data_IF_979256162646
#
_entry.id   IF_979256162646
#
_cell.length_a   1.000
_cell.length_b   1.000
_cell.length_c   1.000
_cell.angle_alpha   90.00
_cell.angle_beta   90.00
_cell.angle_gamma   90.00
#
_symmetry.space_group_name_H-M   'P 1'
#
loop_
_entity.id
_entity.type
_entity.pdbx_description
1 polymer ?
#
# COMPACT_ATOMS: atom_id res chain seq x y z
N UNK A 1 -36.13 -33.47 -36.22
CA UNK A 1 -36.01 -32.18 -36.10
C UNK A 1 -35.25 -32.01 -35.15
N UNK A 2 -35.58 -32.60 -34.07
CA UNK A 2 -35.39 -32.52 -32.60
C UNK A 2 -33.82 -32.24 -32.34
N UNK A 3 -32.85 -32.87 -32.99
CA UNK A 3 -31.04 -33.10 -32.72
C UNK A 3 -30.32 -31.62 -32.91
N UNK A 4 -30.89 -31.17 -34.31
CA UNK A 4 -30.40 -30.16 -34.92
C UNK A 4 -30.74 -28.46 -34.19
N UNK A 5 -31.71 -28.88 -33.12
CA UNK A 5 -32.26 -27.99 -32.39
C UNK A 5 -31.22 -27.65 -31.14
N UNK A 6 -31.06 -28.87 -30.63
CA UNK A 6 -30.40 -29.07 -29.35
C UNK A 6 -28.98 -28.74 -29.72
N UNK A 7 -28.04 -29.23 -31.13
CA UNK A 7 -26.69 -28.52 -31.19
C UNK A 7 -26.58 -27.11 -31.25
N UNK A 8 -27.58 -26.51 -32.16
CA UNK A 8 -27.90 -25.00 -32.23
C UNK A 8 -27.51 -24.42 -30.86
N UNK A 9 -28.74 -25.09 -29.22
CA UNK A 9 -28.78 -24.56 -28.57
C UNK A 9 -26.98 -24.72 -27.82
N UNK A 10 -26.74 -25.93 -27.84
CA UNK A 10 -25.38 -26.42 -27.33
C UNK A 10 -24.37 -25.08 -27.69
N UNK A 11 -24.39 -25.07 -29.07
CA UNK A 11 -23.07 -24.17 -29.68
C UNK A 11 -23.26 -22.54 -29.42
N UNK A 12 -24.33 -22.14 -28.79
CA UNK A 12 -24.87 -20.89 -28.64
C UNK A 12 -24.67 -20.35 -27.23
N UNK A 13 -24.60 -21.76 -26.16
CA UNK A 13 -24.85 -21.79 -24.31
C UNK A 13 -23.01 -21.81 -24.91
N UNK A 14 -22.27 -22.31 -25.58
CA UNK A 14 -21.06 -22.59 -25.33
C UNK A 14 -20.03 -21.64 -26.08
N UNK A 15 -20.48 -20.93 -26.62
CA UNK A 15 -19.98 -19.16 -27.35
C UNK A 15 -20.56 -18.05 -26.48
N UNK A 16 -21.45 -17.99 -25.14
CA UNK A 16 -21.57 -17.23 -24.34
C UNK A 16 -21.11 -18.07 -23.32
N UNK A 17 -20.20 -18.91 -22.62
CA UNK A 17 -19.31 -19.33 -21.80
C UNK A 17 -18.59 -18.33 -22.27
N UNK A 18 -17.66 -19.08 -23.41
CA UNK A 18 -16.32 -18.50 -23.83
C UNK A 18 -16.38 -17.20 -23.92
N UNK A 19 -17.04 -16.58 -24.14
CA UNK A 19 -17.43 -14.62 -24.26
C UNK A 19 -17.33 -14.47 -23.32
N UNK A 20 -18.50 -15.29 -22.11
CA UNK A 20 -18.31 -14.36 -20.81
C UNK A 20 -16.62 -14.89 -20.14
N UNK A 21 -15.87 -15.69 -20.06
CA UNK A 21 -14.83 -15.83 -19.66
C UNK A 21 -13.81 -15.29 -20.12
N UNK A 22 -13.47 -14.69 -21.55
CA UNK A 22 -12.69 -13.52 -22.11
C UNK A 22 -12.73 -12.14 -21.06
N UNK A 23 -14.88 -11.71 -20.90
CA UNK A 23 -14.88 -10.61 -20.62
C UNK A 23 -14.09 -10.45 -18.76
N UNK A 24 -14.16 -11.74 -18.62
CA UNK A 24 -13.79 -11.63 -17.43
C UNK A 24 -12.31 -11.81 -17.31
N UNK A 25 -11.33 -12.39 -17.97
CA UNK A 25 -10.06 -11.92 -18.25
C UNK A 25 -9.76 -10.94 -18.05
N UNK A 26 -10.11 -10.23 -19.39
CA UNK A 26 -9.99 -8.73 -19.99
C UNK A 26 -10.17 -8.11 -18.51
N UNK A 27 -11.25 -7.52 -17.56
CA UNK A 27 -11.41 -7.03 -16.87
C UNK A 27 -10.10 -7.30 -15.85
N UNK A 28 -9.86 -8.36 -15.30
CA UNK A 28 -9.22 -8.97 -14.13
C UNK A 28 -7.64 -8.58 -14.65
N UNK A 29 -7.30 -8.50 -16.19
CA UNK A 29 -6.19 -7.69 -16.56
C UNK A 29 -6.12 -6.16 -16.58
N UNK A 30 -7.25 -5.89 -16.52
CA UNK A 30 -7.43 -4.11 -16.21
C UNK A 30 -7.54 -3.66 -14.88
N UNK A 31 -8.06 -4.59 -14.26
CA UNK A 31 -7.60 -4.01 -12.31
C UNK A 31 -6.18 -3.65 -11.81
N UNK A 32 -6.25 -2.65 -11.01
CA UNK A 32 -5.15 -2.69 -10.52
C UNK A 32 -4.66 -3.39 -9.26
N UNK A 33 -3.42 -3.82 -9.17
CA UNK A 33 -3.03 -4.76 -8.18
C UNK A 33 -3.56 -3.72 -6.74
N UNK A 34 -3.76 -4.86 -5.79
CA UNK A 34 -4.26 -4.62 -4.43
C UNK A 34 -3.35 -5.17 -3.86
N UNK A 35 -3.11 -3.98 -2.68
CA UNK A 35 -2.36 -4.72 -1.60
C UNK A 35 -2.86 -4.80 -0.41
N UNK A 36 -2.28 -4.85 0.63
CA UNK A 36 -2.44 -5.62 1.79
C UNK A 36 -3.10 -4.35 2.74
N UNK A 37 -3.71 -4.65 4.19
CA UNK A 37 -4.56 -3.95 4.76
C UNK A 37 -3.11 -2.74 5.63
N UNK A 38 -2.07 -3.59 5.45
CA UNK A 38 -0.78 -3.02 6.14
C UNK A 38 -0.01 -1.66 5.33
N UNK A 39 -0.12 -1.64 3.83
CA UNK A 39 -0.16 -1.08 2.50
C UNK A 39 -1.40 0.09 2.69
N UNK A 40 -2.44 -0.25 2.95
CA UNK A 40 -3.20 0.64 2.92
C UNK A 40 -3.14 1.66 4.28
N UNK A 41 -2.55 0.95 5.52
CA UNK A 41 -2.13 1.93 7.09
C UNK A 41 -0.91 2.61 6.85
N UNK A 42 0.06 2.24 6.20
CA UNK A 42 1.00 2.66 5.58
C UNK A 42 0.84 4.04 4.97
N UNK A 43 0.21 3.62 3.73
CA UNK A 43 0.03 4.68 2.99
C UNK A 43 -0.99 6.04 3.51
N UNK A 44 -1.98 5.50 4.14
CA UNK A 44 -2.66 6.30 4.47
C UNK A 44 -1.71 7.51 5.90
N UNK A 45 -1.03 7.05 6.41
CA UNK A 45 -0.24 7.30 7.64
C UNK A 45 0.51 8.98 6.74
N UNK A 46 1.43 8.05 5.42
CA UNK A 46 2.42 8.71 4.99
C UNK A 46 1.32 9.90 4.38
N UNK A 47 0.17 9.73 3.77
CA UNK A 47 0.01 11.01 2.79
C UNK A 47 -0.49 11.93 4.26
N UNK A 48 -1.18 11.86 5.49
CA UNK A 48 -1.29 12.63 6.46
C UNK A 48 0.16 13.29 6.91
N UNK A 49 1.70 12.92 6.45
CA UNK A 49 2.83 13.72 6.92
C UNK A 49 2.95 14.70 5.72
N UNK A 50 2.96 14.13 5.09
CA UNK A 50 3.14 15.15 3.65
C UNK A 50 2.59 16.42 3.68
N UNK A 51 2.99 17.70 3.49
CA UNK A 51 2.85 18.87 3.37
C UNK A 51 1.79 19.12 2.00
N UNK A 52 2.35 18.11 0.98
CA UNK A 52 1.48 18.34 -0.34
C UNK A 52 1.04 17.00 -0.69
N UNK A 53 -0.16 16.54 -0.22
CA UNK A 53 0.14 15.04 -0.36
C UNK A 53 -0.56 14.95 -2.08
N UNK A 54 -1.23 15.56 -2.46
CA UNK A 54 -1.45 15.67 -4.05
C UNK A 54 -0.50 14.93 -4.44
N UNK A 55 0.80 15.58 -4.44
CA UNK A 55 1.92 15.13 -5.25
C UNK A 55 2.86 14.21 -5.24
N UNK A 56 2.24 13.13 -4.31
CA UNK A 56 2.53 12.10 -3.78
C UNK A 56 2.25 11.38 -4.90
N UNK A 57 3.64 10.18 -5.29
CA UNK A 57 3.42 9.40 -6.59
C UNK A 57 4.19 8.43 -5.99
N UNK A 58 3.46 7.19 -5.85
CA UNK A 58 4.22 5.84 -5.51
C UNK A 58 4.26 4.76 -6.35
N UNK A 59 6.18 4.92 -6.58
CA UNK A 59 7.10 4.24 -7.83
C UNK A 59 6.66 2.82 -7.59
N UNK A 60 6.91 2.10 -6.06
CA UNK A 60 6.75 1.12 -5.90
C UNK A 60 6.91 0.32 -4.48
N UNK A 61 6.32 -1.38 -3.94
CA UNK A 61 5.89 -1.37 -2.80
C UNK A 61 6.47 -2.21 -2.99
N UNK A 62 6.92 -2.77 -1.61
CA UNK A 62 7.15 -3.84 -1.17
C UNK A 62 6.32 -4.60 -0.06
N UNK A 63 5.73 -5.89 -0.01
CA UNK A 63 5.32 -6.55 0.98
C UNK A 63 6.10 -7.45 1.55
N UNK A 64 6.02 -7.17 3.05
CA UNK A 64 7.09 -8.45 3.48
C UNK A 64 5.92 -9.18 4.26
N UNK A 65 5.36 -10.08 4.02
CA UNK A 65 4.56 -10.85 4.52
C UNK A 65 5.59 -11.49 6.14
N UNK A 66 4.80 -11.66 7.36
CA UNK A 66 3.57 -11.07 8.11
C UNK A 66 3.08 -10.02 7.99
N UNK A 67 4.08 -8.90 8.22
CA UNK A 67 3.16 -7.60 8.89
C UNK A 67 4.44 -6.23 8.73
N UNK A 68 5.23 -6.35 7.71
CA UNK A 68 6.26 -5.40 7.17
C UNK A 68 5.56 -4.75 5.83
N UNK A 69 5.77 -3.71 5.70
CA UNK A 69 5.19 -3.37 3.93
C UNK A 69 6.33 -1.84 4.14
N UNK A 70 6.69 -1.72 2.84
CA UNK A 70 7.34 -0.52 2.23
C UNK A 70 7.46 0.39 1.38
N UNK A 71 6.83 1.40 1.44
CA UNK A 71 6.57 1.98 -0.03
C UNK A 71 7.48 3.42 -0.58
N UNK A 72 7.99 3.13 -1.42
CA UNK A 72 8.86 3.96 -2.63
C UNK A 72 8.06 4.97 -3.04
N UNK A 73 8.12 6.32 -2.76
CA UNK A 73 7.64 7.22 -3.06
C UNK A 73 8.48 8.68 -3.79
N UNK A 74 7.55 9.13 -4.88
CA UNK A 74 8.42 10.82 -4.49
C UNK A 74 7.24 11.60 -4.73
N UNK A 75 7.64 12.80 -3.94
CA UNK A 75 7.11 13.83 -3.67
C UNK A 75 7.25 15.19 -4.02
N UNK A 76 6.77 16.21 -4.01
CA UNK A 76 7.15 17.79 -4.39
C UNK A 76 7.01 18.25 -3.06
N UNK A 77 8.28 19.21 -2.41
CA UNK A 77 8.56 19.59 -1.74
C UNK A 77 8.27 21.38 -2.29
N UNK A 78 8.44 22.37 -0.83
CA UNK A 78 7.77 23.29 -0.51
C UNK A 78 8.50 24.37 -1.78
N UNK A 79 9.73 23.79 -2.17
CA UNK A 79 10.83 24.35 -2.86
C UNK A 79 10.26 23.86 -4.52
N UNK A 80 9.57 23.59 -4.59
CA UNK A 80 9.29 22.01 -6.15
C UNK A 80 10.32 21.22 -6.36
N UNK A 81 11.09 20.69 -5.31
CA UNK A 81 12.01 19.64 -6.35
C UNK A 81 11.23 18.34 -5.72
N UNK A 82 11.37 17.68 -6.79
CA UNK A 82 11.34 16.38 -6.86
C UNK A 82 12.14 15.65 -6.07
N UNK A 83 11.25 14.86 -5.04
CA UNK A 83 12.25 14.26 -3.88
C UNK A 83 12.11 12.39 -4.03
N UNK A 84 13.08 11.69 -3.86
CA UNK A 84 13.14 10.23 -3.78
C UNK A 84 13.16 9.48 -2.33
N UNK A 85 12.16 8.95 -1.92
CA UNK A 85 12.07 8.66 -0.95
C UNK A 85 11.46 7.21 -0.37
N UNK A 86 11.24 6.55 0.74
CA UNK A 86 10.76 5.55 1.16
C UNK A 86 10.26 5.73 2.36
N UNK A 87 9.27 4.91 2.97
CA UNK A 87 8.58 4.93 3.99
C UNK A 87 8.82 3.11 4.28
N UNK A 88 8.92 2.34 5.65
CA UNK A 88 8.92 1.21 5.97
C UNK A 88 7.86 1.68 7.60
N UNK A 89 7.05 0.75 7.21
CA UNK A 89 5.78 0.33 8.29
C UNK A 89 5.70 -1.06 8.86
N UNK A 90 6.08 -1.29 9.65
CA UNK A 90 6.18 -2.56 10.93
C UNK A 90 4.79 -2.60 11.41
N UNK A 91 4.03 -3.91 11.43
CA UNK A 91 2.73 -4.18 12.45
C UNK A 91 3.04 -4.67 13.25
N UNK A 92 2.07 -5.28 13.97
CA UNK A 92 2.24 -6.52 15.10
C UNK A 92 0.68 -6.17 15.95
N UNK A 93 0.09 -8.04 16.33
CA UNK A 93 -0.77 -8.10 17.01
C UNK A 93 -0.07 -7.68 18.68
N UNK A 94 -0.69 -6.94 19.59
CA UNK A 94 -0.25 -6.89 20.75
C UNK A 94 -1.06 -6.86 21.66
N UNK A 95 -1.75 -8.30 22.81
CA UNK A 95 -2.86 -9.20 23.15
C UNK A 95 -3.62 -8.01 23.93
N UNK A 96 -3.48 -6.59 24.20
CA UNK A 96 -3.74 -5.85 25.15
C UNK A 96 -5.08 -4.27 24.44
N UNK A 97 -3.88 -3.97 23.41
CA UNK A 97 -3.87 -2.68 22.28
C UNK A 97 -4.60 -3.63 20.70
N UNK A 98 -4.49 -4.76 20.60
CA UNK A 98 -4.79 -5.44 19.11
C UNK A 98 -3.56 -4.86 17.97
N UNK A 99 -4.46 -4.33 17.44
CA UNK A 99 -3.12 -4.41 15.92
C UNK A 99 -2.66 -3.23 16.39
N UNK A 100 -0.89 -2.83 16.12
CA UNK A 100 -0.32 -2.13 16.53
C UNK A 100 0.75 -1.63 15.41
N UNK A 101 1.51 -0.40 15.00
CA UNK A 101 2.63 -0.18 14.61
C UNK A 101 3.84 -0.57 15.46
N UNK A 102 4.52 -1.30 15.13
CA UNK A 102 6.44 -1.76 15.57
C UNK A 102 7.02 -0.76 15.55
N UNK A 103 7.34 -0.57 14.00
CA UNK A 103 8.13 0.97 13.75
C UNK A 103 8.05 1.06 12.58
N UNK A 104 7.84 2.77 12.87
CA UNK A 104 7.71 3.16 11.42
C UNK A 104 8.77 3.93 11.12
N UNK A 105 9.27 3.82 10.03
CA UNK A 105 10.90 4.45 9.22
C UNK A 105 10.95 5.44 8.15
N UNK A 106 11.64 6.27 7.53
CA UNK A 106 11.54 7.02 6.36
C UNK A 106 12.95 6.98 6.30
N UNK A 107 13.38 6.61 5.04
CA UNK A 107 14.69 7.09 4.36
C UNK A 107 15.29 8.53 4.70
N UNK A 108 14.39 9.42 4.16
CA UNK A 108 14.70 10.98 4.39
C UNK A 108 13.77 11.49 5.70
N UNK A 109 14.45 12.70 6.62
CA UNK A 109 13.60 13.51 7.66
C UNK A 109 12.74 13.98 7.25
N UNK A 110 11.56 13.07 7.95
CA UNK A 110 10.40 13.75 8.35
C UNK A 110 10.24 14.90 9.09
N UNK A 111 10.02 16.84 9.06
CA UNK A 111 10.18 17.58 10.22
C UNK A 111 9.63 17.21 11.04
N UNK A 112 10.08 17.34 12.38
CA UNK A 112 8.82 17.20 13.67
C UNK A 112 8.83 16.07 14.03
N UNK A 113 8.60 14.82 13.14
CA UNK A 113 7.96 13.54 13.89
C UNK A 113 8.73 12.52 13.88
N UNK A 114 10.28 12.84 13.09
CA UNK A 114 11.17 11.33 13.02
C UNK A 114 12.55 12.22 13.78
N UNK A 115 13.31 11.02 14.26
CA UNK A 115 14.62 10.83 15.37
C UNK A 115 15.66 10.23 14.42
N UNK A 116 16.92 10.96 13.88
CA UNK A 116 17.74 10.37 13.37
C UNK A 116 18.48 8.62 13.87
N UNK A 117 18.85 7.73 13.30
CA UNK A 117 19.18 6.60 13.94
C UNK A 117 19.78 5.84 13.51
N UNK A 118 21.04 5.19 13.85
CA UNK A 118 22.22 4.74 12.95
C UNK A 118 22.16 3.35 12.96
N UNK A 119 22.11 3.09 12.38
CA UNK A 119 22.18 1.09 11.27
C UNK A 119 23.72 0.92 11.53
N UNK A 120 24.04 0.46 12.71
CA UNK A 120 25.64 0.16 12.24
C UNK A 120 25.55 -0.92 11.87
N UNK A 121 25.22 -2.40 11.57
CA UNK A 121 24.62 -3.58 11.09
C UNK A 121 24.95 -3.27 9.44
N UNK A 122 23.61 -2.72 8.75
CA UNK A 122 23.69 -1.64 7.38
C UNK A 122 24.23 -0.65 7.32
N UNK A 123 24.90 -0.19 8.08
CA UNK A 123 25.92 1.12 7.96
C UNK A 123 25.02 2.17 7.56
N UNK A 124 23.97 2.58 8.02
CA UNK A 124 23.24 3.23 6.40
C UNK A 124 22.11 4.40 7.91
N UNK A 125 22.07 5.34 7.86
CA UNK A 125 21.14 6.09 8.79
C UNK A 125 19.55 5.87 8.27
N UNK A 126 18.87 5.87 9.20
CA UNK A 126 17.61 5.32 9.03
C UNK A 126 16.38 6.51 10.00
N UNK A 127 15.95 7.18 9.29
CA UNK A 127 15.50 8.42 10.53
C UNK A 127 14.06 7.65 10.80
N UNK A 128 13.59 7.44 12.18
CA UNK A 128 12.29 6.68 12.81
C UNK A 128 11.64 7.91 13.74
N UNK A 129 10.07 7.53 13.84
CA UNK A 129 8.87 7.84 14.03
C UNK A 129 9.21 8.14 15.80
N UNK A 130 9.34 9.06 16.10
CA UNK A 130 9.35 9.43 17.76
C UNK A 130 8.66 8.63 18.65
N UNK A 131 9.22 7.99 19.42
CA UNK A 131 8.73 7.07 20.33
C UNK A 131 7.60 7.36 20.82
N UNK A 132 7.63 8.93 21.30
CA UNK A 132 6.25 9.66 21.86
C UNK A 132 5.18 9.41 20.88
N UNK A 133 5.43 9.39 19.49
CA UNK A 133 4.24 9.76 18.51
C UNK A 133 3.71 8.33 18.11
N UNK A 134 4.75 7.37 18.02
CA UNK A 134 4.13 5.84 17.94
C UNK A 134 3.35 5.45 18.44
N UNK A 135 3.82 5.56 20.13
CA UNK A 135 3.01 5.44 21.39
C UNK A 135 1.70 5.80 21.24
N UNK A 136 1.57 7.49 20.80
CA UNK A 136 0.52 7.65 20.78
C UNK A 136 -0.45 7.56 19.19
N UNK A 137 0.15 7.37 18.04
CA UNK A 137 -0.23 6.10 17.27
C UNK A 137 -1.00 5.10 18.18
N UNK A 138 -0.25 4.36 18.65
CA UNK A 138 -1.21 3.05 18.99
C UNK A 138 -2.06 3.01 20.32
N UNK A 139 -1.74 3.98 20.82
CA UNK A 139 -2.99 4.71 22.40
C UNK A 139 -3.86 5.13 21.35
N UNK A 140 -4.22 5.35 20.30
CA UNK A 140 -5.37 6.61 19.87
C UNK A 140 -5.71 5.33 18.67
N UNK A 141 -5.91 4.30 18.86
CA UNK A 141 -6.01 3.04 18.08
C UNK A 141 -6.23 3.57 16.43
N UNK A 142 -4.71 4.00 15.72
CA UNK A 142 -4.28 4.93 14.55
C UNK A 142 -4.42 4.17 13.79
N UNK A 143 -4.30 2.57 13.72
CA UNK A 143 -3.97 1.71 12.64
C UNK A 143 -5.94 1.39 12.32
N UNK A 144 -6.54 1.12 13.73
CA UNK A 144 -7.97 0.86 13.83
C UNK A 144 -8.96 1.74 12.82
N UNK A 145 -8.35 3.07 13.52
CA UNK A 145 -9.92 4.10 12.63
C UNK A 145 -9.18 3.98 11.16
N UNK A 146 -8.13 4.26 10.38
CA UNK A 146 -7.37 3.77 9.24
C UNK A 146 -8.32 2.66 8.60
N UNK A 147 -8.39 1.67 9.12
CA UNK A 147 -8.98 0.71 8.73
C UNK A 147 -10.03 0.89 8.85
N UNK A 148 -11.13 1.63 9.44
CA UNK A 148 -12.73 1.79 9.81
C UNK A 148 -12.96 2.76 8.48
N UNK A 149 -11.97 3.02 7.95
CA UNK A 149 -12.11 4.41 6.59
C UNK A 149 -11.99 3.64 4.98
N UNK A 150 -12.27 2.41 5.32
CA UNK A 150 -11.64 1.69 3.78
C UNK A 150 -10.48 1.99 3.42
N UNK A 151 -9.22 2.12 3.91
CA UNK A 151 -7.74 2.38 2.90
C UNK A 151 -8.28 2.16 1.79
N UNK A 152 -7.58 2.78 0.91
CA UNK A 152 -7.60 2.69 -0.57
C UNK A 152 -6.06 1.34 -0.59
N UNK A 153 -6.38 0.47 -0.99
CA UNK A 153 -5.58 -0.40 -0.83
C UNK A 153 -4.87 -0.70 -2.56
N UNK A 154 -5.08 -0.23 -3.51
CA UNK A 154 -5.05 0.14 -4.79
C UNK A 154 -3.16 0.74 -4.79
N UNK A 155 -2.10 -0.25 -5.60
CA UNK A 155 -1.23 -0.02 -5.49
C UNK A 155 -0.80 0.12 -7.27
N UNK A 156 0.48 1.03 -7.36
CA UNK A 156 0.83 1.43 -8.38
C UNK A 156 1.42 0.39 -9.05
N UNK A 157 0.81 0.60 -10.52
CA UNK A 157 1.68 -0.41 -11.57
C UNK A 157 3.10 0.10 -11.25
N UNK A 158 3.77 -1.17 -11.30
CA UNK A 158 5.27 -1.15 -11.26
C UNK A 158 5.68 -0.39 -12.51
N UNK A 159 6.44 0.94 -12.00
CA UNK A 159 6.87 1.75 -13.16
C UNK A 159 8.76 1.23 -13.07
N UNK A 160 9.34 0.53 -14.10
CA UNK A 160 10.82 0.78 -14.10
C UNK A 160 11.52 1.86 -13.07
N UNK A 161 11.98 1.54 -12.29
CA UNK A 161 12.96 2.81 -11.89
C UNK A 161 13.94 3.14 -12.52
N UNK A 162 14.03 3.99 -13.13
CA UNK A 162 14.96 4.79 -14.38
C UNK A 162 15.99 6.23 -13.16
#
# INVERSE_FOLDING_TARGET
MEKILANKRLVVIGSLILLSAVIYYFVKSCAPPQGSINYGICNTFLEQQLTFPNTLDQTFVEEYPPSSVRIYYKYVDSYGQVNFSYIQCSFANDPEKGYIAKDISFKSPVKEITEKFYDKERKRTIYKLKPELLDLFNQSNGAAVIMSQDPDLTQPVPRAMF
#
